data_IF_168504372543
#
_entry.id   IF_168504372543
#
_cell.length_a   1.000
_cell.length_b   1.000
_cell.length_c   1.000
_cell.angle_alpha   90.00
_cell.angle_beta   90.00
_cell.angle_gamma   90.00
#
_symmetry.space_group_name_H-M   'P 1'
#
loop_
_entity.id
_entity.type
_entity.pdbx_description
1 polymer ?
#
# COMPACT_ATOMS: atom_id res chain seq x y z
N UNK A 1 -10.93 -3.51 16.32
CA UNK A 1 -9.55 -3.29 16.35
C UNK A 1 -9.58 -1.92 16.95
N UNK A 2 -9.26 -1.55 18.04
CA UNK A 2 -9.27 0.17 18.39
C UNK A 2 -8.64 1.03 17.92
N UNK A 3 -9.35 2.23 16.96
CA UNK A 3 -8.67 3.45 16.76
C UNK A 3 -7.64 3.53 17.10
N UNK A 4 -6.80 3.97 16.02
CA UNK A 4 -5.00 4.34 16.74
C UNK A 4 -5.63 6.32 17.14
N UNK A 5 -4.75 6.45 18.35
CA UNK A 5 -4.86 8.16 18.39
C UNK A 5 -3.25 8.78 17.89
N UNK A 6 -3.40 9.89 17.92
CA UNK A 6 -2.17 10.52 17.40
C UNK A 6 -1.31 10.62 17.98
N UNK A 7 -1.13 10.16 19.32
CA UNK A 7 -0.10 10.05 19.62
C UNK A 7 0.91 8.60 19.66
N UNK A 8 -0.10 7.88 19.87
CA UNK A 8 0.65 6.61 19.11
C UNK A 8 0.98 6.14 17.75
N UNK A 9 0.57 7.12 16.78
CA UNK A 9 1.32 7.81 15.23
C UNK A 9 2.37 8.12 15.60
N UNK A 10 2.38 9.02 16.07
CA UNK A 10 3.70 9.44 16.07
C UNK A 10 4.81 9.06 17.03
N UNK A 11 4.87 8.67 17.89
CA UNK A 11 5.57 7.11 18.66
C UNK A 11 5.85 6.25 17.20
N UNK A 12 4.94 5.30 16.89
CA UNK A 12 4.81 4.77 15.81
C UNK A 12 5.81 5.25 14.56
N UNK A 13 5.70 6.10 14.15
CA UNK A 13 6.62 6.78 12.83
C UNK A 13 7.90 6.92 13.78
N UNK A 14 8.13 7.56 14.90
CA UNK A 14 9.57 7.63 15.57
C UNK A 14 10.09 6.33 15.57
N UNK A 15 9.33 5.18 16.28
CA UNK A 15 9.97 4.16 16.57
C UNK A 15 10.38 3.35 14.71
N UNK A 16 9.52 3.72 13.91
CA UNK A 16 9.90 2.92 12.51
C UNK A 16 11.73 3.92 11.43
N UNK A 17 11.54 5.16 11.86
CA UNK A 17 12.50 5.77 11.78
C UNK A 17 13.55 5.16 11.86
N UNK A 18 13.46 5.24 13.18
CA UNK A 18 14.71 4.90 14.49
C UNK A 18 15.40 3.49 14.05
N UNK A 19 14.06 2.71 14.51
CA UNK A 19 14.88 1.20 14.55
C UNK A 19 14.99 0.21 12.80
N UNK A 20 14.53 1.15 11.87
CA UNK A 20 14.81 0.83 10.57
C UNK A 20 15.22 1.10 9.49
N UNK A 21 15.40 2.94 9.94
CA UNK A 21 16.18 3.69 9.25
C UNK A 21 17.42 4.18 9.76
N UNK A 22 17.48 4.08 11.30
CA UNK A 22 18.53 4.90 12.20
C UNK A 22 18.97 5.88 12.01
N UNK A 23 17.60 6.56 11.61
CA UNK A 23 17.13 8.37 11.70
C UNK A 23 15.93 8.97 12.57
N UNK A 24 16.83 10.24 13.57
CA UNK A 24 15.07 10.58 13.70
C UNK A 24 14.69 11.35 13.11
N UNK A 25 13.64 11.69 14.02
CA UNK A 25 12.53 12.98 13.04
C UNK A 25 12.98 14.30 12.44
N UNK A 26 14.03 14.40 13.07
CA UNK A 26 14.85 15.92 12.28
C UNK A 26 14.99 15.47 10.87
N UNK A 27 16.12 14.65 10.78
CA UNK A 27 17.17 13.99 9.99
C UNK A 27 16.58 13.35 8.69
N UNK A 28 15.00 12.71 9.18
CA UNK A 28 14.56 11.89 8.04
C UNK A 28 14.41 12.45 6.65
N UNK A 29 14.21 11.60 5.79
CA UNK A 29 13.60 12.13 4.74
C UNK A 29 11.90 11.93 4.56
N UNK A 30 11.24 12.89 3.84
CA UNK A 30 9.72 12.13 3.49
C UNK A 30 10.01 11.14 2.32
N UNK A 31 10.90 10.95 1.71
CA UNK A 31 10.54 9.27 1.54
C UNK A 31 10.84 8.10 2.72
N UNK A 32 11.55 8.40 3.44
CA UNK A 32 11.61 7.59 5.00
C UNK A 32 10.38 7.82 5.28
N UNK A 33 9.52 9.06 5.52
CA UNK A 33 8.67 8.85 6.51
C UNK A 33 7.28 8.16 5.59
N UNK A 34 7.25 8.55 3.89
CA UNK A 34 6.29 7.76 3.24
C UNK A 34 6.64 6.01 4.07
N UNK A 35 7.63 5.49 3.66
CA UNK A 35 7.87 4.17 4.02
C UNK A 35 7.67 3.72 5.57
N UNK A 36 8.04 4.49 6.59
CA UNK A 36 7.38 4.37 7.77
C UNK A 36 6.35 4.34 7.95
N UNK A 37 5.37 5.39 7.50
CA UNK A 37 3.77 5.60 7.81
C UNK A 37 3.35 4.16 6.79
N UNK A 38 3.94 3.51 5.92
CA UNK A 38 2.87 2.80 4.87
C UNK A 38 3.71 1.50 5.48
N UNK A 39 4.02 1.15 6.21
CA UNK A 39 5.24 0.24 6.92
C UNK A 39 3.78 -0.54 8.31
N UNK A 40 3.65 0.95 9.22
CA UNK A 40 2.41 0.92 10.01
C UNK A 40 1.35 0.66 9.28
N UNK A 41 1.02 0.91 8.65
CA UNK A 41 -0.49 0.87 7.77
C UNK A 41 -0.07 -0.58 7.48
N UNK A 42 0.68 -0.93 6.61
CA UNK A 42 0.93 -2.62 6.16
C UNK A 42 0.43 -3.43 7.48
N UNK A 43 1.50 -3.59 8.43
CA UNK A 43 1.75 -4.34 9.94
C UNK A 43 0.31 -4.88 10.08
N UNK A 44 -0.70 -2.92 10.05
CA UNK A 44 -2.03 -2.88 10.62
C UNK A 44 -3.19 -3.66 9.38
N UNK A 45 -2.82 -3.79 8.51
CA UNK A 45 -3.35 -4.54 7.49
C UNK A 45 -3.25 -6.50 7.59
N UNK A 46 -2.03 -6.79 7.70
CA UNK A 46 -1.49 -7.54 8.27
C UNK A 46 -2.12 -8.52 9.20
N UNK A 47 -2.60 -7.62 10.36
CA UNK A 47 -3.14 -8.20 11.34
C UNK A 47 -4.21 -8.74 11.26
N UNK A 48 -5.06 -7.66 10.76
CA UNK A 48 -6.56 -7.52 10.23
C UNK A 48 -7.17 -8.73 9.56
N UNK A 49 -6.15 -8.87 8.18
CA UNK A 49 -6.16 -10.28 7.67
C UNK A 49 -5.97 -11.22 8.09
N UNK A 50 -4.97 -11.42 9.11
CA UNK A 50 -4.94 -13.07 10.12
C UNK A 50 -6.02 -13.12 10.92
N UNK A 51 -6.89 -11.90 11.74
CA UNK A 51 -8.07 -12.25 12.32
C UNK A 51 -8.78 -12.19 11.60
N UNK A 52 -9.46 -12.03 10.24
CA UNK A 52 -10.35 -12.27 9.36
C UNK A 52 -10.31 -13.79 8.46
N UNK A 53 -8.77 -14.55 8.51
CA UNK A 53 -9.01 -15.69 8.26
C UNK A 53 -9.32 -16.44 9.52
N UNK A 54 -8.51 -16.30 10.49
CA UNK A 54 -8.91 -17.26 11.46
C UNK A 54 -10.58 -17.13 11.61
N UNK A 55 -11.44 -16.42 11.45
CA UNK A 55 -12.67 -16.21 11.63
C UNK A 55 -13.80 -16.84 10.43
N UNK A 56 -12.79 -16.58 9.08
CA UNK A 56 -13.55 -17.15 8.04
C UNK A 56 -13.60 -18.58 8.08
N UNK A 57 -12.22 -19.46 8.75
CA UNK A 57 -12.09 -20.60 8.80
C UNK A 57 -12.98 -21.38 9.86
N UNK A 58 -13.22 -20.85 11.24
CA UNK A 58 -14.60 -20.76 11.83
C UNK A 58 -16.09 -21.19 11.27
N UNK A 59 -16.18 -20.18 9.93
CA UNK A 59 -17.64 -20.44 9.26
C UNK A 59 -17.83 -21.30 8.29
N UNK A 60 -16.72 -22.13 7.91
CA UNK A 60 -16.47 -23.10 6.71
C UNK A 60 -17.14 -22.44 5.50
N UNK A 61 -16.74 -20.96 5.35
CA UNK A 61 -17.06 -19.76 4.17
C UNK A 61 -16.17 -20.65 2.75
N UNK A 62 -16.44 -20.36 1.63
CA UNK A 62 -16.19 -20.38 0.47
C UNK A 62 -14.90 -19.40 0.10
N UNK A 63 -14.43 -19.91 -0.48
CA UNK A 63 -12.82 -18.90 -0.74
C UNK A 63 -12.44 -18.50 -2.18
N UNK A 64 -12.70 -17.58 -2.60
CA UNK A 64 -13.14 -17.00 -4.25
C UNK A 64 -11.37 -16.89 -4.37
N UNK A 65 -10.95 -17.09 -5.63
CA UNK A 65 -9.52 -17.30 -6.36
C UNK A 65 -9.77 -16.22 -7.75
N UNK A 66 -8.83 -15.12 -7.54
CA UNK A 66 -9.47 -13.94 -8.94
C UNK A 66 -8.18 -14.62 -9.79
N UNK A 67 -8.05 -15.14 -10.56
CA UNK A 67 -6.69 -15.17 -11.35
C UNK A 67 -6.72 -13.95 -12.76
N UNK A 68 -5.67 -13.30 -12.54
CA UNK A 68 -5.61 -12.35 -13.89
C UNK A 68 -4.05 -11.92 -14.09
N UNK A 69 -3.73 -11.88 -15.39
CA UNK A 69 -2.22 -11.69 -15.58
C UNK A 69 -2.13 -9.92 -14.84
N UNK A 70 -2.96 -8.85 -14.92
CA UNK A 70 -3.42 -7.96 -14.36
C UNK A 70 -4.04 -7.18 -12.70
N UNK A 71 -3.48 -6.48 -12.29
CA UNK A 71 -4.13 -5.89 -11.54
C UNK A 71 -3.79 -4.45 -11.27
N UNK A 72 -4.53 -3.32 -11.69
CA UNK A 72 -4.23 -2.06 -12.03
C UNK A 72 -4.72 -1.35 -10.52
N UNK A 73 -3.66 -1.36 -10.08
CA UNK A 73 -3.99 -1.31 -8.34
C UNK A 73 -4.13 0.59 -8.27
N UNK A 74 -3.25 1.29 -8.48
CA UNK A 74 -2.71 2.25 -8.19
C UNK A 74 -2.26 2.33 -7.18
N UNK A 75 -2.22 3.65 -6.23
CA UNK A 75 -1.53 3.92 -4.99
C UNK A 75 -2.37 3.23 -3.74
N UNK A 76 -1.50 2.54 -2.61
CA UNK A 76 -1.85 1.99 -1.52
C UNK A 76 -1.85 2.95 -0.33
N UNK A 77 -1.28 3.66 -0.43
CA UNK A 77 -1.05 4.97 1.18
C UNK A 77 -2.67 5.17 1.16
N UNK A 78 -2.50 6.11 0.37
CA UNK A 78 -4.11 7.17 0.95
C UNK A 78 -5.58 6.25 1.13
N UNK A 79 -5.39 5.31 -0.08
CA UNK A 79 -6.89 4.49 -0.10
C UNK A 79 -6.76 3.84 1.28
N UNK A 80 -5.57 3.36 1.88
CA UNK A 80 -5.79 2.14 3.04
C UNK A 80 -5.86 3.53 4.42
N UNK A 81 -5.44 4.66 4.20
CA UNK A 81 -5.36 5.38 5.10
C UNK A 81 -6.92 6.09 5.64
N UNK A 82 -7.42 6.10 4.29
CA UNK A 82 -9.36 6.37 3.99
C UNK A 82 -10.26 5.16 4.77
N UNK A 83 -9.58 4.38 4.06
CA UNK A 83 -10.43 3.14 4.77
C UNK A 83 -10.32 2.73 6.03
N UNK A 84 -9.63 2.80 6.88
CA UNK A 84 -9.27 2.36 8.10
C UNK A 84 -9.43 3.82 9.42
N UNK A 85 -10.01 4.63 8.82
CA UNK A 85 -10.71 6.52 9.29
C UNK A 85 -9.26 6.57 9.81
N UNK A 86 -7.71 6.62 9.36
CA UNK A 86 -6.69 7.11 9.76
C UNK A 86 -6.03 8.40 9.39
N UNK A 87 -6.84 8.65 8.17
CA UNK A 87 -6.16 10.23 7.56
C UNK A 87 -5.81 11.14 8.56
N UNK A 88 -6.96 11.50 8.98
CA UNK A 88 -6.65 12.94 9.79
C UNK A 88 -5.76 12.73 11.37
N UNK A 89 -5.74 11.30 11.71
CA UNK A 89 -4.62 10.93 13.00
C UNK A 89 -3.26 11.08 12.15
N UNK A 90 -3.22 10.14 11.18
CA UNK A 90 -1.53 10.74 10.43
C UNK A 90 -1.24 12.22 9.75
N UNK A 91 -1.78 12.23 9.34
CA UNK A 91 -1.70 14.05 9.46
C UNK A 91 -1.44 14.88 10.37
N UNK A 92 -2.14 14.89 11.39
CA UNK A 92 -2.04 15.57 12.54
C UNK A 92 -0.92 15.36 13.47
N UNK A 93 -0.59 13.73 12.77
CA UNK A 93 0.97 13.49 13.72
C UNK A 93 2.09 13.69 12.97
N UNK A 94 1.67 13.89 11.49
CA UNK A 94 2.85 14.17 10.47
C UNK A 94 3.70 16.11 10.61
N UNK A 95 1.73 16.33 10.60
CA UNK A 95 2.49 17.73 10.93
C UNK A 95 2.94 18.45 12.00
N UNK A 96 3.05 17.57 13.35
CA UNK A 96 3.80 17.77 14.00
C UNK A 96 5.37 17.64 13.87
N UNK A 97 5.71 17.27 13.28
CA UNK A 97 7.18 16.97 12.14
C UNK A 97 7.51 17.85 11.40
N UNK A 98 6.58 18.83 11.14
CA UNK A 98 6.86 19.96 9.80
C UNK A 98 7.05 18.77 8.71
N UNK A 99 5.78 17.79 8.42
CA UNK A 99 6.13 16.91 7.31
C UNK A 99 4.42 16.98 6.97
N UNK A 100 3.98 16.94 5.53
CA UNK A 100 2.84 17.33 5.09
C UNK A 100 2.69 15.60 4.27
N UNK A 101 1.58 15.05 4.82
CA UNK A 101 0.60 13.89 4.29
C UNK A 101 0.47 13.75 3.03
N UNK A 102 -0.12 14.89 2.20
CA UNK A 102 -0.24 14.99 1.02
C UNK A 102 1.15 14.85 -0.19
N UNK A 103 2.41 15.76 0.24
CA UNK A 103 3.46 15.30 0.06
C UNK A 103 3.86 13.96 -0.39
N UNK A 104 3.82 13.10 1.20
CA UNK A 104 4.21 11.54 1.10
C UNK A 104 3.04 10.76 0.45
N UNK A 105 1.84 11.02 -0.09
CA UNK A 105 1.40 10.32 -1.84
C UNK A 105 2.10 10.57 -2.91
N UNK A 106 2.90 11.65 -2.88
CA UNK A 106 3.14 11.35 -4.49
C UNK A 106 4.74 10.62 -4.52
N UNK A 107 5.31 10.20 -3.01
CA UNK A 107 6.86 9.50 -3.13
C UNK A 107 6.25 8.08 -3.47
N UNK A 108 4.69 7.43 -3.14
CA UNK A 108 4.41 6.38 -3.78
C UNK A 108 4.52 5.80 -5.38
N UNK A 109 5.12 4.81 -5.80
CA UNK A 109 4.52 4.91 -7.11
C UNK A 109 3.51 4.37 -7.36
N UNK A 110 2.49 4.02 -8.53
CA UNK A 110 2.07 2.96 -9.12
C UNK A 110 2.16 1.85 -8.92
N UNK A 111 1.87 0.72 -8.47
CA UNK A 111 2.00 -0.66 -8.49
C UNK A 111 2.17 -1.12 -9.86
N UNK A 112 3.26 -0.85 -10.29
CA UNK A 112 3.56 -1.76 -11.94
C UNK A 112 2.64 -2.78 -12.31
N UNK A 113 1.40 -3.17 -11.82
CA UNK A 113 0.98 -4.28 -11.83
C UNK A 113 0.09 -4.73 -12.71
N UNK A 114 -0.31 -3.49 -13.83
CA UNK A 114 -1.24 -3.62 -14.69
C UNK A 114 -1.16 -2.15 -15.67
N UNK A 115 -2.15 -2.33 -16.73
CA UNK A 115 -1.63 -0.83 -17.84
C UNK A 115 -3.50 -0.63 -17.78
N UNK A 116 -4.35 -1.59 -18.19
CA UNK A 116 -5.63 -0.81 -18.71
C UNK A 116 -6.79 -1.63 -17.92
N UNK A 117 -8.14 -1.44 -18.54
CA UNK A 117 -9.09 -1.89 -18.64
C UNK A 117 -9.33 -3.64 -17.70
N UNK A 118 -8.70 -4.31 -18.45
CA UNK A 118 -8.47 -5.38 -17.83
C UNK A 118 -7.91 -5.75 -16.25
N UNK A 119 -6.77 -4.94 -16.39
CA UNK A 119 -6.34 -4.51 -14.83
C UNK A 119 -7.09 -3.76 -13.76
N UNK A 120 -7.79 -3.12 -14.54
CA UNK A 120 -8.82 -2.00 -13.65
C UNK A 120 -9.71 -3.13 -12.93
N UNK A 121 -10.14 -3.26 -14.27
CA UNK A 121 -11.51 -4.55 -13.97
C UNK A 121 -11.26 -5.84 -12.96
N UNK A 122 -10.18 -6.12 -12.73
CA UNK A 122 -9.57 -6.92 -12.20
C UNK A 122 -9.41 -6.71 -10.67
N UNK A 123 -9.26 -5.02 -10.18
CA UNK A 123 -8.54 -4.48 -9.21
C UNK A 123 -10.31 -3.93 -8.34
N UNK A 124 -11.16 -3.64 -9.34
CA UNK A 124 -12.46 -3.48 -8.62
C UNK A 124 -13.37 -4.80 -8.54
N UNK A 125 -13.27 -5.96 -9.26
CA UNK A 125 -13.72 -6.81 -8.47
C UNK A 125 -13.15 -7.66 -6.76
N UNK A 126 -11.71 -7.38 -6.93
CA UNK A 126 -11.15 -7.49 -5.37
C UNK A 126 -11.83 -6.25 -4.59
N UNK A 127 -12.39 -5.03 -4.87
CA UNK A 127 -12.66 -4.29 -3.48
C UNK A 127 -14.43 -4.68 -3.26
N UNK A 128 -14.94 -5.20 -4.60
CA UNK A 128 -16.28 -5.50 -4.47
C UNK A 128 -16.87 -6.60 -3.73
N UNK A 129 -15.50 -7.54 -3.70
CA UNK A 129 -15.44 -8.86 -3.00
C UNK A 129 -15.23 -8.46 -1.76
N UNK A 130 -14.06 -8.13 -1.57
CA UNK A 130 -14.18 -7.10 0.26
C UNK A 130 -15.18 -6.26 1.09
N UNK A 131 -15.43 -5.22 -0.12
CA UNK A 131 -16.83 -4.54 0.73
C UNK A 131 -17.93 -5.44 0.97
N UNK A 132 -18.19 -6.53 0.16
CA UNK A 132 -19.43 -7.29 -0.12
C UNK A 132 -19.01 -8.88 1.61
N UNK A 133 -17.89 -8.61 2.09
CA UNK A 133 -17.17 -9.94 2.86
C UNK A 133 -16.84 -11.11 2.69
N UNK A 134 -16.60 -11.54 1.34
CA UNK A 134 -16.20 -12.19 0.63
C UNK A 134 -14.35 -12.69 0.53
N UNK A 135 -14.25 -13.86 1.27
CA UNK A 135 -12.89 -14.53 1.25
C UNK A 135 -12.65 -14.42 -0.41
N UNK A 136 -11.09 -13.60 -0.50
CA UNK A 136 -10.83 -13.61 -2.00
C UNK A 136 -9.51 -13.05 -2.25
N UNK A 137 -8.68 -14.26 -2.84
CA UNK A 137 -7.48 -13.51 -3.13
C UNK A 137 -7.03 -13.61 -4.74
N UNK A 138 -6.68 -12.52 -5.25
CA UNK A 138 -5.96 -12.24 -6.59
C UNK A 138 -4.76 -12.83 -6.69
N UNK A 139 -4.50 -13.13 -7.83
CA UNK A 139 -3.55 -14.67 -8.17
C UNK A 139 -2.81 -13.68 -9.62
N UNK A 140 -1.37 -12.94 -9.65
CA UNK A 140 -0.79 -12.65 -10.89
C UNK A 140 0.32 -12.60 -11.07
N UNK A 141 1.06 -12.28 -12.00
CA UNK A 141 2.58 -11.65 -12.44
C UNK A 141 3.03 -10.85 -11.52
N UNK A 142 4.06 -11.21 -10.36
CA UNK A 142 4.69 -9.58 -10.44
C UNK A 142 5.65 -9.33 -11.09
N UNK A 143 5.51 -8.43 -11.69
CA UNK A 143 5.87 -7.82 -12.99
C UNK A 143 7.32 -6.88 -12.36
N UNK A 144 8.71 -6.80 -12.43
CA UNK A 144 9.72 -6.17 -11.80
C UNK A 144 9.45 -5.36 -12.45
N UNK A 145 9.34 -4.81 -13.49
CA UNK A 145 9.09 -3.89 -14.66
C UNK A 145 7.87 -3.71 -14.96
N UNK A 146 6.83 -2.61 -14.74
CA UNK A 146 5.42 -2.43 -15.42
C UNK A 146 5.87 -2.33 -16.88
N UNK A 147 4.85 -1.92 -17.66
CA UNK A 147 4.60 -2.49 -18.93
C UNK A 147 5.59 -1.32 -19.47
N UNK A 148 5.24 0.15 -19.02
CA UNK A 148 6.19 1.14 -19.75
C UNK A 148 5.77 2.40 -18.67
N UNK A 149 6.58 3.32 -18.67
CA UNK A 149 6.15 4.82 -18.29
C UNK A 149 6.17 5.81 -19.31
N UNK A 150 5.25 6.36 -19.63
CA UNK A 150 5.42 7.38 -20.53
C UNK A 150 5.38 8.78 -19.89
N UNK A 151 6.61 9.47 -20.97
CA UNK A 151 6.65 10.81 -20.74
C UNK A 151 6.44 11.48 -22.57
N UNK A 152 6.18 12.84 -22.40
CA UNK A 152 6.66 13.46 -23.28
C UNK A 152 8.08 14.05 -23.37
N UNK A 153 8.75 13.78 -24.59
CA UNK A 153 10.06 14.42 -24.63
C UNK A 153 9.59 14.89 -26.30
N UNK A 154 9.99 16.80 -26.36
CA UNK A 154 10.25 17.37 -27.31
C UNK A 154 8.57 17.26 -28.23
N UNK A 155 7.08 17.19 -27.29
CA UNK A 155 6.07 16.92 -27.82
C UNK A 155 5.45 15.67 -28.68
N UNK A 156 6.10 15.06 -28.13
CA UNK A 156 6.63 12.86 -28.60
C UNK A 156 6.39 12.07 -27.62
N UNK A 157 5.27 11.24 -27.65
CA UNK A 157 4.91 10.28 -26.81
C UNK A 157 6.52 9.53 -26.63
N UNK A 158 7.07 9.18 -25.39
CA UNK A 158 7.90 8.13 -25.18
C UNK A 158 8.11 7.00 -24.13
N UNK A 159 8.68 5.72 -24.47
CA UNK A 159 7.99 4.92 -23.17
C UNK A 159 9.65 4.82 -23.01
N UNK A 160 9.37 4.51 -21.27
CA UNK A 160 10.52 4.27 -20.61
C UNK A 160 10.02 2.83 -19.87
N UNK A 161 11.24 2.53 -19.10
CA UNK A 161 11.14 0.93 -18.25
C UNK A 161 10.58 1.71 -17.31
N UNK A 162 9.70 0.86 -16.54
CA UNK A 162 8.89 1.51 -15.12
C UNK A 162 9.46 0.77 -13.96
N UNK A 163 10.52 1.12 -13.32
CA UNK A 163 11.18 0.68 -12.07
C UNK A 163 10.01 0.71 -10.92
N UNK A 164 9.41 0.24 -10.70
CA UNK A 164 8.26 0.75 -9.49
C UNK A 164 9.02 0.21 -8.18
N UNK A 165 9.08 -1.34 -8.57
CA UNK A 165 10.00 -1.48 -7.34
C UNK A 165 10.46 -1.00 -5.79
N UNK A 166 11.37 0.03 -6.23
CA UNK A 166 12.18 0.35 -5.33
C UNK A 166 11.61 1.38 -4.13
N UNK A 167 10.48 2.05 -4.66
CA UNK A 167 9.65 2.96 -3.51
C UNK A 167 7.88 1.93 -3.13
N UNK A 168 7.86 1.06 -4.24
CA UNK A 168 6.62 -0.08 -4.02
C UNK A 168 6.71 -1.08 -3.33
N UNK A 169 8.32 -1.67 -3.12
CA UNK A 169 8.47 -2.71 -2.60
C UNK A 169 8.08 -2.96 -0.63
N UNK A 170 7.64 -1.40 -0.28
CA UNK A 170 7.13 -1.29 1.04
C UNK A 170 5.74 -2.38 1.69
N UNK A 171 5.28 -2.68 -0.13
CA UNK A 171 3.76 -3.21 0.58
C UNK A 171 3.81 -4.77 0.22
N UNK A 172 5.05 -5.48 0.16
CA UNK A 172 5.80 -6.77 -0.72
C UNK A 172 5.85 -7.26 0.84
N UNK A 173 5.00 -8.13 1.13
CA UNK A 173 5.42 -9.27 2.48
C UNK A 173 5.57 -10.53 1.65
N UNK A 174 7.00 -10.73 1.64
CA UNK A 174 7.76 -12.53 1.55
C UNK A 174 7.19 -13.33 1.64
N UNK A 175 6.64 -14.23 1.23
CA UNK A 175 6.18 -15.68 2.03
C UNK A 175 6.86 -16.84 1.59
N UNK A 176 7.63 -17.51 2.14
CA UNK A 176 8.48 -18.61 1.85
C UNK A 176 7.14 -19.76 1.54
N UNK A 177 7.93 -20.68 0.67
CA UNK A 177 7.16 -21.09 -0.38
C UNK A 177 6.84 -22.66 0.75
N UNK A 178 6.40 -23.00 1.30
CA UNK A 178 5.93 -24.39 1.54
C UNK A 178 5.30 -25.69 1.00
#
# INVERSE_FOLDING_TARGET
>A
MEKMTVSQAKKAISDKLSHFFGVDTKTATDEQYYKAVAMIIRDRLSQMNSDFRHEAKGQDSKEIYYLCMEFLMGRSLKNNLYNLDLTETFKKALESFDVSLDKLYEKEPDAGLGNGGLGRLAACYLDGLATNGFQSMGYSIRYEAGIFKQKLVDGWQTELPDFWLPGGEVWLVPREER
#
